data_IF_249973540575
#
_entry.id   IF_249973540575
#
_cell.length_a   1.000
_cell.length_b   1.000
_cell.length_c   1.000
_cell.angle_alpha   90.00
_cell.angle_beta   90.00
_cell.angle_gamma   90.00
#
_symmetry.space_group_name_H-M   'P 1'
#
loop_
_entity.id
_entity.type
_entity.pdbx_description
1 polymer ?
#
# COMPACT_ATOMS: atom_id res chain seq x y z
N UNK A 1 7.03 -19.12 -16.11
CA UNK A 1 8.20 -17.25 -16.16
C UNK A 1 7.86 -17.31 -14.74
N UNK A 2 9.33 -16.83 -13.86
CA UNK A 2 9.22 -16.71 -13.16
C UNK A 2 8.97 -15.18 -12.68
N UNK A 3 8.88 -15.14 -11.59
CA UNK A 3 7.77 -13.15 -10.98
C UNK A 3 9.20 -12.07 -11.64
N UNK A 4 10.35 -12.50 -11.54
CA UNK A 4 11.42 -11.27 -11.98
C UNK A 4 11.20 -11.09 -13.36
N UNK A 5 10.75 -11.77 -14.48
CA UNK A 5 10.96 -11.91 -15.70
C UNK A 5 10.00 -11.73 -16.49
N UNK A 6 8.79 -12.19 -15.33
CA UNK A 6 7.20 -11.26 -15.93
C UNK A 6 7.24 -10.35 -15.14
N UNK A 7 7.98 -9.70 -14.21
CA UNK A 7 7.44 -8.17 -13.76
C UNK A 7 8.16 -7.20 -14.77
N UNK A 8 9.15 -7.72 -15.36
CA UNK A 8 10.07 -6.60 -16.43
C UNK A 8 9.01 -6.65 -17.43
N UNK A 9 8.23 -7.85 -17.66
CA UNK A 9 7.06 -7.52 -18.90
C UNK A 9 5.91 -6.56 -18.31
N UNK A 10 5.46 -6.65 -16.88
CA UNK A 10 4.02 -5.93 -16.62
C UNK A 10 3.96 -4.78 -17.09
N UNK A 11 4.93 -3.95 -16.51
CA UNK A 11 4.63 -2.82 -17.17
C UNK A 11 3.25 -1.33 -16.70
N UNK A 12 2.13 -2.04 -16.11
CA UNK A 12 1.01 -1.39 -15.71
C UNK A 12 0.57 -2.39 -14.41
N UNK A 13 0.24 -1.80 -13.47
CA UNK A 13 -0.66 -2.34 -12.47
C UNK A 13 -1.07 -1.49 -11.77
N UNK A 14 -2.51 -2.05 -11.17
CA UNK A 14 -2.76 -1.07 -10.48
C UNK A 14 -2.87 -1.49 -8.60
N UNK A 15 -2.71 0.05 -7.87
CA UNK A 15 -2.79 0.01 -6.68
C UNK A 15 -3.69 0.28 -6.11
N UNK A 16 -4.55 -0.36 -4.93
CA UNK A 16 -5.67 0.00 -4.19
C UNK A 16 -5.54 0.27 -2.59
N UNK A 17 -5.41 1.76 -2.42
CA UNK A 17 -5.35 2.13 -0.70
C UNK A 17 -6.94 2.17 -0.73
N UNK A 18 -7.14 1.01 0.53
CA UNK A 18 -8.71 1.28 0.99
C UNK A 18 -8.55 0.67 2.57
N UNK A 19 -9.59 1.24 3.09
CA UNK A 19 -9.51 0.77 4.86
C UNK A 19 -10.56 2.14 5.32
N UNK A 20 -10.49 1.82 6.77
CA UNK A 20 -11.62 2.57 7.67
C UNK A 20 -11.12 4.35 7.44
N UNK A 21 -10.01 4.29 7.00
CA UNK A 21 -9.78 6.06 6.25
C UNK A 21 -10.81 6.56 5.25
N UNK A 22 -11.55 5.78 4.54
CA UNK A 22 -12.12 5.58 3.52
C UNK A 22 -13.15 6.42 4.11
N UNK A 23 -13.91 6.04 4.97
CA UNK A 23 -15.51 6.71 5.61
C UNK A 23 -15.11 8.14 6.42
N UNK A 24 -13.87 8.53 6.62
CA UNK A 24 -13.46 9.78 6.72
C UNK A 24 -13.63 10.71 5.66
N UNK A 25 -13.15 9.81 4.12
CA UNK A 25 -13.04 10.75 3.56
C UNK A 25 -11.81 11.49 2.64
N UNK A 26 -11.07 11.81 4.32
CA UNK A 26 -9.93 13.06 4.26
C UNK A 26 -10.30 14.09 4.92
N UNK A 27 -11.70 14.56 5.59
CA UNK A 27 -12.33 15.50 6.82
C UNK A 27 -12.23 14.43 7.95
N UNK A 28 -12.03 15.37 9.28
CA UNK A 28 -12.77 14.97 10.73
C UNK A 28 -13.32 16.11 11.23
N UNK A 29 -14.16 16.01 12.06
CA UNK A 29 -15.30 16.90 12.79
C UNK A 29 -15.17 17.76 11.83
N UNK A 30 -15.59 18.39 10.70
CA UNK A 30 -15.51 19.49 9.84
C UNK A 30 -14.44 19.97 9.20
N UNK A 31 -13.24 19.42 9.65
CA UNK A 31 -11.73 20.15 9.37
C UNK A 31 -11.25 19.05 8.06
N UNK A 32 -10.61 19.51 6.71
CA UNK A 32 -10.23 18.75 5.95
C UNK A 32 -8.43 18.49 6.49
N UNK A 33 -7.83 17.14 6.15
CA UNK A 33 -7.06 16.95 6.16
C UNK A 33 -6.11 17.75 5.56
N UNK A 34 -4.55 17.94 6.30
CA UNK A 34 -3.59 18.65 5.66
C UNK A 34 -2.89 17.54 5.01
N UNK A 35 -2.79 16.64 5.08
CA UNK A 35 -2.02 15.61 4.57
C UNK A 35 -3.01 14.10 3.73
N UNK A 36 -2.60 13.23 3.28
CA UNK A 36 -3.11 12.52 2.83
C UNK A 36 -4.13 11.46 3.62
N UNK A 37 -5.33 11.26 2.56
CA UNK A 37 -6.69 10.48 3.49
C UNK A 37 -6.46 9.63 4.73
N UNK A 38 -5.45 8.91 3.67
CA UNK A 38 -5.19 7.75 4.81
C UNK A 38 -4.14 7.49 6.29
N UNK A 39 -3.49 8.94 5.91
CA UNK A 39 -2.99 9.68 7.49
C UNK A 39 -3.95 10.24 8.19
N UNK A 40 -5.00 10.92 7.93
CA UNK A 40 -6.20 11.31 8.73
C UNK A 40 -6.06 10.99 10.48
N UNK A 41 -5.72 9.44 10.57
CA UNK A 41 -5.88 9.30 12.40
C UNK A 41 -4.67 9.91 12.97
N UNK A 42 -3.36 9.85 12.03
CA UNK A 42 -2.34 10.32 12.50
C UNK A 42 -2.23 12.18 12.52
N UNK A 43 -3.07 12.73 11.16
CA UNK A 43 -2.89 14.39 10.89
C UNK A 43 -3.62 15.32 12.27
N UNK A 44 -4.88 14.31 12.60
CA UNK A 44 -5.63 14.41 13.86
C UNK A 44 -5.37 14.14 15.13
N UNK A 45 -3.92 13.54 15.64
CA UNK A 45 -4.01 12.59 16.41
C UNK A 45 -5.73 11.97 16.84
N UNK A 46 -6.19 11.13 16.14
CA UNK A 46 -7.37 10.79 16.33
C UNK A 46 -7.23 9.70 17.04
N UNK A 47 -7.95 9.29 18.73
CA UNK A 47 -7.39 8.38 19.56
C UNK A 47 -8.24 6.65 19.11
N UNK A 48 -6.86 5.96 19.24
CA UNK A 48 -7.71 4.43 18.36
C UNK A 48 -8.85 3.87 19.30
N UNK A 49 -9.32 4.29 20.62
CA UNK A 49 -10.93 4.34 20.96
C UNK A 49 -11.63 4.93 19.86
N UNK A 50 -11.23 6.10 19.60
CA UNK A 50 -12.08 6.68 18.78
C UNK A 50 -12.30 6.31 17.33
N UNK A 51 -11.13 6.04 16.69
CA UNK A 51 -10.79 5.86 15.49
C UNK A 51 -11.45 4.47 14.92
N UNK A 52 -11.16 3.56 16.58
CA UNK A 52 -11.64 1.99 16.25
C UNK A 52 -13.33 1.86 15.91
N UNK A 53 -13.93 2.80 16.44
CA UNK A 53 -15.45 2.70 16.26
C UNK A 53 -16.03 3.10 14.85
N UNK A 54 -15.06 3.44 13.75
CA UNK A 54 -15.55 3.51 12.14
C UNK A 54 -15.72 2.05 11.68
N UNK A 55 -14.93 0.79 12.68
CA UNK A 55 -15.28 -0.58 11.69
C UNK A 55 -16.75 -0.80 12.40
N UNK A 56 -17.81 -0.07 13.14
CA UNK A 56 -19.20 -0.63 13.73
C UNK A 56 -19.82 0.08 12.46
N UNK A 57 -19.22 0.86 11.74
CA UNK A 57 -19.73 1.56 10.38
C UNK A 57 -19.54 0.59 9.19
N UNK A 58 -18.44 0.48 9.01
CA UNK A 58 -17.75 0.01 8.29
C UNK A 58 -18.42 -0.95 7.13
N UNK A 59 -19.47 -0.66 6.46
CA UNK A 59 -20.06 -2.16 5.58
C UNK A 59 -20.02 -1.52 3.85
N UNK A 60 -18.57 -1.89 3.00
CA UNK A 60 -18.72 -1.63 1.91
C UNK A 60 -19.64 -2.39 0.87
N UNK A 61 -20.97 -2.24 1.27
CA UNK A 61 -22.16 -2.76 0.65
C UNK A 61 -22.07 -3.13 -1.34
N UNK A 62 -21.11 -1.67 -1.35
CA UNK A 62 -20.85 -1.82 -2.84
C UNK A 62 -19.93 -2.19 -3.70
N UNK A 63 -18.95 -2.92 -2.53
CA UNK A 63 -17.29 -3.88 -2.83
C UNK A 63 -17.98 -5.41 -3.86
N UNK A 64 -17.00 -4.99 -4.92
CA UNK A 64 -17.02 -6.30 -6.47
C UNK A 64 -15.74 -6.64 -6.51
N UNK A 65 -15.14 -7.64 -6.06
CA UNK A 65 -13.75 -7.82 -6.40
C UNK A 65 -13.75 -8.02 -8.04
N UNK A 66 -14.82 -8.37 -8.47
CA UNK A 66 -14.94 -9.46 -10.10
C UNK A 66 -14.79 -7.87 -10.76
N UNK A 67 -15.77 -6.79 -10.31
CA UNK A 67 -15.62 -5.65 -11.23
C UNK A 67 -14.02 -4.51 -10.77
N UNK A 68 -13.68 -4.73 -9.84
CA UNK A 68 -12.53 -4.06 -9.37
C UNK A 68 -10.96 -4.85 -10.57
N UNK A 69 -11.47 -6.42 -11.09
CA UNK A 69 -10.11 -6.70 -11.37
C UNK A 69 -10.53 -6.45 -12.98
N UNK A 70 -12.27 -6.61 -13.55
CA UNK A 70 -12.39 -6.74 -14.37
C UNK A 70 -12.09 -5.42 -15.02
N UNK A 71 -12.01 -4.06 -14.35
CA UNK A 71 -11.59 -2.59 -14.73
C UNK A 71 -10.44 -2.91 -15.01
N UNK A 72 -9.38 -2.95 -14.16
CA UNK A 72 -7.88 -3.46 -13.88
C UNK A 72 -7.48 -4.06 -15.35
N UNK A 73 -8.42 -5.25 -15.57
CA UNK A 73 -7.75 -6.05 -17.33
C UNK A 73 -8.32 -4.96 -18.16
N UNK A 74 -9.32 -4.48 -18.61
CA UNK A 74 -10.04 -3.64 -19.72
C UNK A 74 -8.98 -2.71 -19.82
N UNK A 75 -8.81 -2.43 -18.84
CA UNK A 75 -7.44 -1.11 -18.81
C UNK A 75 -5.93 -1.31 -18.65
N UNK A 76 -5.52 -2.90 -19.27
CA UNK A 76 -4.59 -3.12 -19.54
C UNK A 76 -3.53 -3.40 -18.70
N UNK A 77 -3.99 -3.48 -17.81
CA UNK A 77 -3.36 -4.05 -16.02
C UNK A 77 -2.70 -5.29 -15.87
N UNK A 78 -1.87 -5.87 -15.94
CA UNK A 78 -0.91 -6.76 -15.74
C UNK A 78 -1.13 -7.42 -14.01
N UNK A 79 -1.21 -6.58 -13.38
CA UNK A 79 -1.30 -6.99 -11.62
C UNK A 79 -2.19 -6.04 -11.02
N UNK A 80 -2.31 -6.45 -9.79
CA UNK A 80 -2.93 -5.28 -9.03
C UNK A 80 -2.46 -5.61 -7.38
N UNK A 81 -2.11 -4.53 -6.53
CA UNK A 81 -1.58 -4.40 -5.32
C UNK A 81 -2.77 -4.12 -4.16
N UNK A 82 -3.23 -4.56 -3.36
CA UNK A 82 -4.00 -4.65 -2.72
C UNK A 82 -3.33 -4.12 -0.75
N UNK A 83 -3.70 -2.97 -0.18
CA UNK A 83 -3.64 -2.27 0.72
C UNK A 83 -4.12 -3.70 2.26
N UNK A 84 -3.30 -4.62 2.65
CA UNK A 84 -3.63 -5.46 3.01
C UNK A 84 -3.89 -5.03 5.14
N UNK A 85 -3.10 -4.23 5.73
CA UNK A 85 -3.01 -3.61 6.22
C UNK A 85 -1.82 -1.91 6.17
N UNK A 86 -3.02 -0.99 6.50
CA UNK A 86 -1.98 0.23 6.54
C UNK A 86 -1.36 0.98 8.14
N UNK A 87 -0.85 1.92 8.13
CA UNK A 87 -0.51 2.52 9.54
C UNK A 87 -1.24 2.29 10.37
N UNK A 88 -2.76 2.61 10.09
CA UNK A 88 -3.85 2.56 11.31
C UNK A 88 -3.75 0.87 11.61
N UNK A 89 -3.37 0.50 11.51
CA UNK A 89 -3.32 -1.14 11.85
C UNK A 89 -4.34 -1.93 11.79
N UNK A 90 -5.47 -1.69 11.17
CA UNK A 90 -6.59 -1.79 10.20
C UNK A 90 -6.30 -3.00 9.21
N UNK A 91 -6.52 -4.56 9.45
CA UNK A 91 -6.38 -5.49 8.94
C UNK A 91 -7.38 -5.84 7.83
N UNK A 92 -7.13 -5.22 6.58
CA UNK A 92 -8.35 -5.78 5.49
C UNK A 92 -8.48 -7.05 5.11
N UNK A 93 -8.60 -8.12 6.16
CA UNK A 93 -8.01 -9.25 5.82
C UNK A 93 -8.61 -9.94 7.06
N UNK A 94 -9.09 -11.82 7.13
CA UNK A 94 -8.87 -12.63 7.88
C UNK A 94 -8.01 -12.66 9.11
N UNK A 95 -7.55 -11.44 10.11
CA UNK A 95 -6.13 -12.33 10.28
C UNK A 95 -6.77 -12.77 11.71
N UNK A 96 -6.17 -13.63 12.44
CA UNK A 96 -6.15 -14.65 13.61
C UNK A 96 -5.70 -14.07 14.40
N UNK A 97 -4.37 -13.08 14.18
CA UNK A 97 -3.46 -12.04 15.36
C UNK A 97 -3.54 -11.51 16.20
N UNK A 98 -5.26 -10.48 14.81
CA UNK A 98 -5.53 -9.14 15.58
C UNK A 98 -7.10 -9.29 15.05
N UNK A 99 -8.40 -9.19 15.67
CA UNK A 99 -9.64 -8.73 16.02
C UNK A 99 -10.03 -7.78 15.24
N UNK A 100 -8.91 -7.07 14.94
CA UNK A 100 -9.31 -5.34 14.48
C UNK A 100 -8.82 -5.54 12.89
N UNK A 101 -10.09 -6.46 12.73
CA UNK A 101 -9.69 -7.17 10.77
C UNK A 101 -11.58 -6.73 10.16
N UNK A 102 -11.37 -6.41 9.10
CA UNK A 102 -12.80 -6.14 8.45
C UNK A 102 -13.52 -7.12 8.32
N UNK A 103 -13.27 -8.58 8.73
CA UNK A 103 -14.53 -9.81 8.96
C UNK A 103 -14.87 -10.16 10.61
N UNK A 104 -13.82 -9.63 11.17
CA UNK A 104 -14.50 -9.68 12.55
C UNK A 104 -14.78 -8.55 12.96
N UNK A 105 -14.32 -7.01 12.95
CA UNK A 105 -14.37 -5.38 13.41
C UNK A 105 -15.92 -4.83 12.72
N UNK A 106 -16.59 -5.38 12.15
CA UNK A 106 -17.40 -5.07 10.83
C UNK A 106 -18.08 -5.51 10.36
N UNK A 107 -19.47 -4.94 10.14
CA UNK A 107 -21.17 -5.75 10.08
C UNK A 107 -20.95 -6.04 8.49
N UNK A 108 -19.77 -5.89 8.27
CA UNK A 108 -19.35 -6.00 6.50
C UNK A 108 -19.01 -7.64 6.40
N UNK A 109 -18.52 -8.26 7.48
CA UNK A 109 -18.36 -9.62 8.12
C UNK A 109 -17.48 -10.61 6.80
N UNK A 110 -16.98 -9.96 5.75
CA UNK A 110 -16.04 -10.39 4.54
C UNK A 110 -14.90 -10.24 4.62
N UNK A 111 -13.97 -11.55 3.58
CA UNK A 111 -12.61 -11.17 3.79
C UNK A 111 -12.74 -10.32 1.94
N UNK A 112 -12.03 -9.20 1.70
CA UNK A 112 -11.61 -8.66 0.84
C UNK A 112 -10.83 -8.93 0.31
N UNK A 113 -9.84 -9.61 0.85
CA UNK A 113 -8.35 -9.61 0.86
C UNK A 113 -8.38 -11.18 -0.67
N UNK A 114 -9.41 -11.87 0.38
CA UNK A 114 -9.26 -13.38 -0.34
C UNK A 114 -10.29 -13.00 -1.34
N UNK A 115 -11.22 -11.86 -1.49
CA UNK A 115 -11.78 -12.25 -2.79
C UNK A 115 -11.47 -11.66 -3.83
N UNK A 116 -10.61 -10.67 -3.39
CA UNK A 116 -9.37 -9.82 -4.68
C UNK A 116 -8.77 -10.98 -5.56
N UNK A 117 -7.85 -11.42 -4.39
CA UNK A 117 -6.66 -13.00 -4.60
C UNK A 117 -7.92 -13.77 -5.49
N UNK A 118 -9.22 -14.24 -5.21
CA UNK A 118 -9.84 -14.88 -6.22
C UNK A 118 -9.99 -14.43 -7.38
N UNK A 119 -10.76 -13.36 -7.80
CA UNK A 119 -10.85 -12.74 -8.98
C UNK A 119 -10.27 -12.25 -8.91
N UNK A 120 -8.39 -11.81 -8.97
CA UNK A 120 -7.39 -11.62 -9.51
C UNK A 120 -6.97 -13.57 -10.53
N UNK A 121 -6.77 -14.21 -9.89
CA UNK A 121 -6.76 -15.71 -10.32
C UNK A 121 -7.75 -16.09 -11.47
N UNK A 122 -9.08 -15.63 -10.86
CA UNK A 122 -9.47 -16.11 -12.27
C UNK A 122 -9.39 -15.33 -13.59
N UNK A 123 -9.50 -13.85 -13.51
CA UNK A 123 -9.00 -13.62 -14.75
C UNK A 123 -7.60 -13.43 -15.55
N UNK A 124 -6.78 -14.17 -14.18
CA UNK A 124 -5.67 -14.07 -15.23
C UNK A 124 -4.67 -12.97 -14.69
N UNK A 125 -4.84 -11.78 -13.67
CA UNK A 125 -4.05 -10.64 -13.08
C UNK A 125 -3.00 -11.55 -12.14
N UNK A 126 -2.01 -11.24 -11.92
CA UNK A 126 -1.22 -11.48 -10.83
C UNK A 126 -1.63 -10.21 -9.39
N UNK A 127 -1.46 -11.14 -8.34
CA UNK A 127 -2.00 -10.52 -6.96
C UNK A 127 -0.80 -10.12 -5.94
N UNK A 128 -0.96 -9.46 -5.88
CA UNK A 128 0.43 -8.63 -4.71
C UNK A 128 -0.55 -7.83 -3.85
N UNK A 129 0.28 -7.94 -2.12
CA UNK A 129 -0.31 -6.90 -1.44
C UNK A 129 0.82 -5.80 -1.18
N UNK A 130 0.08 -4.98 -0.24
CA UNK A 130 0.59 -3.62 0.36
C UNK A 130 0.48 -4.29 2.26
N UNK A 131 1.66 -4.24 2.49
CA UNK A 131 1.89 -4.48 4.36
C UNK A 131 2.20 -3.48 4.70
N UNK A 132 1.77 -2.18 5.74
CA UNK A 132 2.63 -1.35 6.56
C UNK A 132 3.30 -2.46 7.54
N UNK A 133 4.70 -2.12 7.40
CA UNK A 133 5.41 -3.37 8.64
C UNK A 133 6.25 -2.73 9.57
N UNK A 134 6.15 -1.45 9.85
CA UNK A 134 6.91 -0.34 10.53
C UNK A 134 5.51 0.51 11.23
N UNK A 135 5.06 1.20 11.11
CA UNK A 135 4.50 2.10 11.27
C UNK A 135 2.75 1.02 11.85
N UNK A 136 2.32 1.02 12.96
CA UNK A 136 1.39 0.58 13.24
C UNK A 136 0.66 1.63 14.66
N UNK A 137 -0.17 2.55 14.18
CA UNK A 137 -0.90 3.28 15.18
C UNK A 137 -1.55 2.87 16.38
N UNK A 138 -1.92 1.04 16.04
CA UNK A 138 -2.79 0.89 17.02
C UNK A 138 -2.11 0.20 18.13
N UNK A 139 -0.70 -0.28 18.05
CA UNK A 139 -0.04 -1.30 18.91
C UNK A 139 1.05 0.10 19.66
N UNK A 140 1.47 -0.33 20.85
CA UNK A 140 1.96 0.47 22.05
C UNK A 140 3.43 0.39 21.46
N UNK A 141 3.78 -0.81 20.68
CA UNK A 141 5.01 -0.80 20.63
C UNK A 141 5.03 -0.44 19.06
N UNK A 142 4.33 -0.10 18.00
CA UNK A 142 4.30 0.22 16.89
C UNK A 142 5.36 1.82 16.30
N UNK A 143 6.12 0.85 15.23
CA UNK A 143 6.84 2.29 14.72
C UNK A 143 6.85 3.37 14.64
N UNK A 144 8.07 4.18 13.31
CA UNK A 144 7.52 5.93 13.56
C UNK A 144 8.27 6.69 14.66
N UNK A 145 8.55 5.91 15.75
CA UNK A 145 8.73 6.87 17.23
C UNK A 145 10.36 7.18 16.97
N UNK A 146 11.24 7.21 16.28
CA UNK A 146 12.44 6.88 16.35
C UNK A 146 12.90 8.38 14.98
N UNK A 147 11.61 8.82 14.42
CA UNK A 147 11.71 9.89 13.23
C UNK A 147 11.07 11.09 14.38
N UNK A 148 11.73 12.15 13.16
CA UNK A 148 10.96 13.62 13.43
C UNK A 148 9.51 13.62 13.72
N UNK A 149 9.12 13.79 14.63
CA UNK A 149 7.36 14.39 14.88
C UNK A 149 6.96 15.06 14.02
N UNK A 150 7.73 15.63 12.92
CA UNK A 150 7.25 17.06 12.16
C UNK A 150 7.15 16.13 10.39
N UNK A 151 7.68 15.22 10.23
CA UNK A 151 7.94 14.37 9.06
C UNK A 151 6.80 14.09 8.52
N UNK A 152 6.64 13.88 7.08
CA UNK A 152 5.10 13.85 6.09
C UNK A 152 4.08 14.76 6.72
N UNK A 153 4.35 16.19 5.74
CA UNK A 153 3.32 16.92 5.67
C UNK A 153 3.09 17.66 7.06
N UNK A 154 3.79 17.52 8.33
CA UNK A 154 3.34 18.11 9.18
C UNK A 154 3.21 16.85 10.27
N UNK A 155 2.78 15.65 9.52
CA UNK A 155 1.68 14.57 10.69
C UNK A 155 3.13 13.59 11.56
N UNK A 156 2.61 13.81 12.51
CA UNK A 156 3.55 12.18 13.13
C UNK A 156 3.26 11.00 12.82
N UNK A 157 4.31 10.53 12.94
CA UNK A 157 4.84 9.25 11.95
C UNK A 157 4.15 8.13 13.54
N UNK A 158 4.84 8.74 14.66
CA UNK A 158 4.62 7.56 15.55
C UNK A 158 3.12 7.68 16.43
N UNK A 159 2.66 7.06 17.30
CA UNK A 159 1.65 7.18 17.99
C UNK A 159 1.31 7.44 19.00
N UNK A 160 1.63 8.83 19.40
CA UNK A 160 1.96 9.44 20.79
C UNK A 160 1.36 9.94 21.47
N UNK A 161 -0.18 9.98 20.42
CA UNK A 161 -1.20 10.84 21.20
C UNK A 161 -2.41 9.62 22.35
N UNK A 162 -1.56 8.47 21.61
CA UNK A 162 -2.77 7.12 22.61
C UNK A 162 -1.49 6.76 23.39
N UNK A 163 -0.24 6.45 23.16
CA UNK A 163 1.16 5.82 23.48
C UNK A 163 2.59 6.83 23.65
N UNK A 164 2.47 8.09 24.33
CA UNK A 164 3.78 8.48 24.37
C UNK A 164 4.56 7.92 24.73
N UNK A 165 5.79 8.74 23.91
CA UNK A 165 7.05 8.03 23.88
C UNK A 165 7.90 7.85 25.51
N UNK A 166 8.57 6.71 25.32
CA UNK A 166 9.03 6.78 26.82
C UNK A 166 9.85 5.57 25.74
N UNK A 167 11.35 5.51 27.20
CA UNK A 167 12.53 4.66 26.64
C UNK A 167 12.36 3.42 26.05
N UNK A 168 11.57 2.92 26.95
CA UNK A 168 10.75 1.25 26.94
C UNK A 168 10.06 1.05 25.88
N UNK A 169 9.69 1.75 24.56
CA UNK A 169 9.22 1.43 23.27
C UNK A 169 10.45 0.54 22.95
N UNK A 170 9.65 -0.86 22.37
CA UNK A 170 10.68 -1.55 21.69
C UNK A 170 9.56 -2.43 20.28
N UNK A 171 10.25 -2.11 19.37
CA UNK A 171 9.70 -2.71 18.10
C UNK A 171 9.36 -3.84 17.82
N UNK A 172 10.48 -4.23 18.69
CA UNK A 172 10.54 -6.08 18.44
C UNK A 172 9.46 -6.40 18.58
N UNK A 173 8.65 -6.49 19.58
CA UNK A 173 7.27 -6.71 20.67
C UNK A 173 6.49 -6.90 19.62
N UNK A 174 6.20 -5.41 18.83
CA UNK A 174 5.48 -5.55 18.13
C UNK A 174 5.23 -6.82 16.68
N UNK A 175 6.71 -6.23 16.29
CA UNK A 175 6.95 -7.34 15.64
C UNK A 175 6.58 -8.61 15.61
N UNK A 176 7.13 -8.97 17.17
CA UNK A 176 7.30 -10.48 16.81
C UNK A 176 6.07 -11.01 17.14
N UNK A 177 4.89 -10.14 17.69
CA UNK A 177 3.26 -10.59 18.54
C UNK A 177 2.56 -9.97 17.38
N UNK A 178 2.65 -9.01 16.34
CA UNK A 178 1.77 -8.43 15.58
C UNK A 178 2.46 -8.45 13.99
N UNK A 179 3.27 -8.08 13.70
CA UNK A 179 3.21 -7.97 12.66
C UNK A 179 4.29 -9.62 11.82
N UNK A 180 5.04 -9.74 12.21
CA UNK A 180 5.75 -11.70 11.72
C UNK A 180 4.56 -12.25 11.39
N UNK A 181 3.55 -12.95 12.44
CA UNK A 181 2.85 -13.28 12.45
C UNK A 181 1.12 -13.00 11.49
N UNK A 182 1.25 -11.95 10.93
CA UNK A 182 0.37 -11.16 10.24
C UNK A 182 0.80 -11.55 8.56
N UNK A 183 1.93 -11.33 8.33
CA UNK A 183 2.95 -11.57 7.20
C UNK A 183 2.83 -13.03 7.03
N UNK A 184 3.58 -13.79 8.08
CA UNK A 184 2.87 -15.30 7.87
C UNK A 184 1.50 -15.87 7.67
N UNK A 185 0.50 -15.02 7.88
CA UNK A 185 -1.07 -15.32 7.89
C UNK A 185 -1.10 -14.94 6.26
N UNK A 186 -0.58 -13.76 5.45
CA UNK A 186 -0.93 -13.44 4.10
C UNK A 186 -0.08 -14.17 2.92
N UNK A 187 0.89 -14.83 3.57
CA UNK A 187 1.56 -15.42 2.85
C UNK A 187 1.58 -16.96 2.33
N UNK A 188 0.80 -17.76 3.54
CA UNK A 188 -0.08 -18.33 3.49
C UNK A 188 -1.34 -18.59 3.18
N UNK A 189 -2.12 -17.75 3.29
CA UNK A 189 -4.12 -17.68 2.91
C UNK A 189 -4.44 -17.41 1.72
N UNK A 190 -3.46 -16.60 1.07
CA UNK A 190 -4.23 -15.49 -0.08
C UNK A 190 -3.56 -16.43 -1.78
N UNK A 191 -2.89 -17.74 -1.61
CA UNK A 191 -2.34 -18.09 -2.73
C UNK A 191 -1.41 -17.40 -3.33
N UNK A 192 -0.53 -17.53 -4.51
CA UNK A 192 0.43 -17.04 -4.91
C UNK A 192 1.05 -15.67 -5.32
N UNK A 193 1.45 -15.09 -4.73
CA UNK A 193 1.65 -13.87 -4.49
C UNK A 193 2.75 -13.30 -5.49
N UNK A 194 2.28 -12.39 -6.20
CA UNK A 194 3.33 -11.53 -7.51
C UNK A 194 4.66 -10.87 -6.32
N UNK A 195 3.98 -10.25 -5.31
CA UNK A 195 5.00 -9.43 -4.43
C UNK A 195 4.62 -8.86 -3.72
N UNK A 196 5.32 -8.58 -2.79
CA UNK A 196 4.59 -7.62 -1.04
C UNK A 196 5.40 -6.30 -1.22
N UNK A 197 4.41 -5.34 -1.11
CA UNK A 197 4.67 -4.12 -1.09
C UNK A 197 5.18 -3.15 0.42
N UNK A 198 6.04 -3.26 0.65
CA UNK A 198 6.49 -2.91 2.95
C UNK A 198 6.27 -1.28 2.46
N UNK A 199 6.23 -0.68 3.17
CA UNK A 199 6.06 1.08 3.25
C UNK A 199 6.76 1.78 4.56
N UNK A 200 6.84 2.31 4.37
CA UNK A 200 7.90 3.56 5.22
C UNK A 200 8.68 2.65 6.20
N UNK A 201 9.66 2.63 6.01
CA UNK A 201 10.50 1.56 7.48
C UNK A 201 11.29 2.62 7.90
N UNK A 202 11.11 3.28 9.04
CA UNK A 202 11.44 3.88 9.94
C UNK A 202 12.25 3.80 11.04
N UNK A 203 11.81 2.49 11.93
CA UNK A 203 11.95 1.98 13.30
C UNK A 203 12.80 0.58 12.94
N UNK A 204 12.45 0.23 12.57
CA UNK A 204 13.13 -1.84 11.80
C UNK A 204 14.54 -1.46 11.49
N UNK A 205 15.02 -2.41 12.39
CA UNK A 205 16.35 -3.27 12.27
C UNK A 205 16.36 -4.04 11.13
N UNK A 206 18.25 -3.95 10.48
CA UNK A 206 18.74 -5.10 9.64
C UNK A 206 18.21 -6.41 10.29
N UNK A 207 17.70 -6.77 11.21
CA UNK A 207 17.65 -8.11 11.43
C UNK A 207 15.85 -8.49 11.33
N UNK A 208 15.01 -7.16 11.76
CA UNK A 208 13.60 -7.25 11.35
C UNK A 208 13.33 -7.46 9.73
N UNK A 209 14.54 -6.53 8.95
CA UNK A 209 13.88 -6.75 7.57
C UNK A 209 14.70 -7.89 6.74
N UNK A 210 15.47 -8.44 7.27
CA UNK A 210 15.82 -9.99 7.13
C UNK A 210 15.13 -10.70 6.96
N UNK A 211 14.49 -10.82 8.38
CA UNK A 211 13.44 -12.01 9.12
C UNK A 211 12.56 -11.73 8.05
N UNK A 212 11.66 -10.39 7.69
CA UNK A 212 10.59 -10.58 6.76
C UNK A 212 11.45 -11.26 5.23
N UNK A 213 11.96 -10.74 5.08
CA UNK A 213 12.68 -11.04 3.50
C UNK A 213 12.69 -12.44 3.31
N UNK A 214 13.35 -13.32 4.80
CA UNK A 214 13.57 -14.86 4.32
C UNK A 214 12.32 -15.53 4.58
N UNK A 215 11.15 -14.99 5.47
CA UNK A 215 10.12 -15.71 5.61
C UNK A 215 9.36 -15.22 4.25
N UNK A 216 9.60 -14.15 3.66
CA UNK A 216 8.49 -14.28 2.43
C UNK A 216 9.31 -15.12 1.31
N UNK A 217 10.51 -15.19 1.27
CA UNK A 217 11.10 -16.47 0.27
C UNK A 217 10.94 -18.19 1.16
N UNK A 218 10.43 -17.93 2.25
CA UNK A 218 10.74 -19.26 2.70
C UNK A 218 9.13 -19.89 2.58
N UNK A 219 8.20 -19.02 1.93
CA UNK A 219 6.58 -19.30 1.86
C UNK A 219 6.71 -19.56 0.69
N UNK A 220 6.91 -18.51 -0.36
CA UNK A 220 6.74 -17.87 -1.30
C UNK A 220 7.97 -17.47 -2.30
N UNK A 221 9.17 -18.31 -2.67
CA UNK A 221 9.93 -18.29 -3.07
C UNK A 221 10.57 -17.12 -4.47
N UNK A 222 9.50 -17.24 -5.04
CA UNK A 222 9.33 -16.13 -6.23
C UNK A 222 8.30 -14.88 -6.16
N UNK A 223 7.94 -14.49 -4.72
CA UNK A 223 7.39 -12.93 -4.76
C UNK A 223 8.23 -12.21 -4.31
N UNK A 224 8.17 -11.19 -5.29
CA UNK A 224 9.08 -10.58 -5.10
C UNK A 224 9.01 -9.10 -3.93
N UNK A 225 9.75 -8.03 -3.67
CA UNK A 225 9.89 -7.79 -1.98
C UNK A 225 10.52 -6.24 -2.68
N UNK A 226 9.94 -5.59 -2.38
CA UNK A 226 10.15 -3.66 -2.85
C UNK A 226 11.50 -3.09 -1.47
N UNK A 227 12.19 -1.96 -2.27
CA UNK A 227 12.80 -1.50 -1.61
C UNK A 227 12.42 -0.73 -0.20
N UNK A 228 11.12 -0.52 -0.35
CA UNK A 228 10.74 -0.10 1.06
C UNK A 228 10.25 -0.93 2.30
N UNK A 229 11.19 -2.30 2.30
CA UNK A 229 11.37 -3.21 3.35
C UNK A 229 12.22 -2.64 4.34
N UNK A 230 13.24 -1.89 3.78
CA UNK A 230 14.46 -1.30 4.35
C UNK A 230 15.59 -1.99 4.27
N UNK A 231 17.10 -1.30 5.20
CA UNK A 231 17.83 -1.96 5.19
C UNK A 231 18.54 -2.70 4.16
N UNK A 232 18.59 -2.17 2.94
CA UNK A 232 18.82 -3.07 1.62
C UNK A 232 18.30 -4.38 1.43
N UNK A 233 17.85 -5.04 1.63
CA UNK A 233 17.63 -6.41 1.64
C UNK A 233 15.59 -6.18 0.83
N UNK A 234 16.06 -6.34 -0.35
CA UNK A 234 14.46 -6.59 -1.40
C UNK A 234 15.41 -6.84 -2.91
N UNK A 235 14.57 -7.08 -3.39
CA UNK A 235 14.58 -7.91 -4.68
C UNK A 235 14.33 -6.32 -5.94
N UNK A 236 13.64 -5.86 -5.84
CA UNK A 236 12.91 -4.98 -6.49
C UNK A 236 12.94 -3.07 -6.10
N UNK A 237 13.73 -1.82 -6.39
CA UNK A 237 13.08 -0.47 -6.04
C UNK A 237 11.97 -0.53 -6.48
N UNK A 238 11.18 0.28 -5.60
CA UNK A 238 10.13 1.22 -5.41
C UNK A 238 10.31 2.94 -5.70
N UNK A 239 10.03 3.50 -6.24
CA UNK A 239 10.83 5.25 -6.23
C UNK A 239 10.13 5.84 -5.36
N UNK A 240 10.34 6.91 -5.17
CA UNK A 240 9.46 8.04 -4.31
C UNK A 240 8.26 8.18 -4.80
N UNK A 241 7.08 8.48 -3.82
CA UNK A 241 6.06 8.41 -4.60
C UNK A 241 5.33 9.61 -5.04
N UNK A 242 4.84 9.55 -6.40
CA UNK A 242 4.77 10.10 -7.86
C UNK A 242 5.89 10.64 -8.72
N UNK A 243 7.20 9.95 -8.11
CA UNK A 243 8.20 10.16 -9.16
C UNK A 243 8.21 9.28 -10.13
N UNK A 244 8.26 10.47 -11.25
CA UNK A 244 9.03 10.26 -12.91
C UNK A 244 9.92 11.37 -12.93
N UNK A 245 11.17 9.75 -13.31
CA UNK A 245 12.56 10.01 -12.93
C UNK A 245 12.47 9.97 -14.41
N UNK A 246 13.26 11.08 -15.36
CA UNK A 246 13.96 11.16 -16.10
C UNK A 246 14.81 9.78 -16.72
N UNK A 247 15.93 9.26 -15.98
CA UNK A 247 16.54 8.43 -15.93
C UNK A 247 16.37 7.14 -14.25
N UNK A 248 16.80 6.19 -14.91
CA UNK A 248 17.18 4.91 -14.13
C UNK A 248 18.25 5.68 -13.20
N UNK A 249 17.75 5.32 -11.87
CA UNK A 249 19.26 5.77 -11.05
C UNK A 249 19.88 4.02 -10.99
N UNK A 250 21.15 4.19 -10.96
CA UNK A 250 21.78 2.84 -11.09
C UNK A 250 22.99 2.72 -9.82
N UNK A 251 23.39 4.55 -9.34
CA UNK A 251 24.02 4.57 -8.42
C UNK A 251 23.72 4.00 -7.20
N UNK A 252 24.40 3.78 -5.89
CA UNK A 252 24.54 3.75 -4.90
C UNK A 252 24.27 5.62 -4.03
N UNK A 253 23.52 5.68 -3.49
CA UNK A 253 23.22 6.85 -2.22
C UNK A 253 23.03 6.28 -1.22
N UNK A 254 23.75 6.81 0.21
CA UNK A 254 23.87 6.78 1.84
C UNK A 254 22.61 8.15 1.79
N UNK A 255 21.78 8.73 1.26
CA UNK A 255 20.79 9.47 1.33
C UNK A 255 19.94 8.45 2.01
N UNK A 256 19.03 8.90 3.09
CA UNK A 256 18.30 8.12 3.98
C UNK A 256 17.19 9.26 3.37
N UNK A 257 15.50 8.18 3.43
CA UNK A 257 14.28 9.19 2.86
C UNK A 257 13.31 8.09 3.85
N UNK A 258 12.48 8.87 3.92
CA UNK A 258 11.17 7.84 4.00
C UNK A 258 10.88 6.43 3.44
N UNK A 259 11.36 6.36 2.87
CA UNK A 259 11.14 5.17 1.69
C UNK A 259 12.64 4.15 1.68
N UNK A 260 13.94 4.51 2.39
CA UNK A 260 14.70 3.71 2.27
C UNK A 260 16.23 3.92 3.33
N UNK A 261 15.51 3.33 4.36
CA UNK A 261 16.33 3.37 5.55
C UNK A 261 17.59 2.40 5.38
N UNK A 262 18.66 2.43 5.90
CA UNK A 262 20.00 2.04 5.60
C UNK A 262 20.43 2.12 4.18
N UNK A 263 19.93 3.32 3.47
CA UNK A 263 20.14 3.97 2.35
C UNK A 263 19.69 3.14 0.65
N UNK A 264 19.91 3.46 -0.19
CA UNK A 264 19.29 3.46 -1.51
C UNK A 264 20.57 2.53 -2.20
N UNK A 265 19.93 1.64 -2.56
CA UNK A 265 21.19 0.91 -3.58
C UNK A 265 20.47 0.20 -4.92
N UNK A 266 20.43 0.20 -5.87
CA UNK A 266 20.31 -0.53 -7.25
C UNK A 266 19.59 -1.34 -6.81
N UNK A 267 18.49 -2.09 -7.84
CA UNK A 267 17.64 -3.49 -7.62
C UNK A 267 18.43 -4.68 -7.96
N UNK A 268 18.69 -5.36 -7.35
CA UNK A 268 19.80 -6.47 -7.78
C UNK A 268 19.36 -6.79 -9.11
N UNK A 269 18.35 -6.99 -9.77
CA UNK A 269 17.74 -7.44 -10.76
C UNK A 269 17.20 -6.61 -11.68
N UNK A 270 17.58 -5.12 -12.22
CA UNK A 270 17.22 -4.22 -12.53
C UNK A 270 15.65 -4.03 -12.97
N UNK A 271 15.16 -4.22 -11.74
CA UNK A 271 13.31 -3.87 -11.64
C UNK A 271 13.23 -3.22 -10.27
N UNK A 272 12.30 -2.53 -11.32
CA UNK A 272 11.59 -0.91 -10.69
C UNK A 272 10.45 -0.46 -10.94
N UNK A 273 9.83 -0.09 -9.79
CA UNK A 273 8.52 0.73 -10.12
C UNK A 273 8.34 2.07 -9.62
N UNK A 274 7.33 2.82 -10.22
CA UNK A 274 7.05 4.22 -9.87
C UNK A 274 5.44 4.14 -9.65
N UNK A 275 5.22 4.13 -7.95
CA UNK A 275 4.00 4.48 -7.60
C UNK A 275 3.41 5.92 -7.72
N UNK A 276 1.95 5.71 -8.60
CA UNK A 276 0.98 7.13 -8.37
C UNK A 276 -0.28 6.92 -8.41
N UNK A 277 -0.28 8.43 -7.86
CA UNK A 277 -1.56 8.54 -7.75
C UNK A 277 -2.55 8.77 -9.07
N UNK A 278 -3.83 8.58 -9.36
CA UNK A 278 -4.86 9.25 -10.17
C UNK A 278 -5.11 11.42 -9.73
N UNK A 279 -5.18 11.61 -8.40
CA UNK A 279 -5.55 13.03 -7.64
C UNK A 279 -3.86 13.04 -7.15
N UNK A 280 -4.53 13.84 -5.96
CA UNK A 280 -3.33 14.33 -4.53
C UNK A 280 -3.22 13.04 -3.72
N UNK A 281 -3.78 12.25 -3.87
CA UNK A 281 -4.78 11.55 -2.38
C UNK A 281 -4.31 9.82 -2.79
N UNK A 282 -3.84 9.21 -1.84
CA UNK A 282 -3.95 7.81 -2.17
C UNK A 282 -5.18 7.30 -1.83
N UNK A 283 -5.79 7.31 -0.23
CA UNK A 283 -6.68 6.68 0.08
C UNK A 283 -8.28 7.75 -0.53
N UNK A 284 -9.21 7.28 -0.84
CA UNK A 284 -10.47 8.28 -1.00
C UNK A 284 -10.64 9.71 0.07
N UNK A 285 -10.77 10.65 -1.01
CA UNK A 285 -10.70 11.94 -0.38
C UNK A 285 -12.15 13.04 -1.26
N UNK A 286 -13.04 12.79 -1.19
CA UNK A 286 -14.19 13.48 -1.59
C UNK A 286 -13.94 15.02 -1.79
N UNK A 287 -13.03 15.75 -1.50
CA UNK A 287 -12.62 17.03 -1.57
C UNK A 287 -11.38 17.12 -2.81
N UNK A 288 -10.83 16.33 -2.45
CA UNK A 288 -9.75 16.18 -3.87
C UNK A 288 -10.08 16.21 -5.20
N UNK A 289 -10.73 17.38 -5.67
CA UNK A 289 -11.02 16.88 -7.50
C UNK A 289 -9.56 17.45 -8.37
N UNK A 290 -8.15 17.43 -8.03
CA UNK A 290 -7.12 17.89 -8.62
C UNK A 290 -6.70 16.04 -9.82
N UNK A 291 -7.89 15.96 -10.19
CA UNK A 291 -7.45 14.88 -11.29
C UNK A 291 -6.56 14.96 -12.37
N UNK A 292 -5.44 13.89 -12.41
CA UNK A 292 -4.93 14.32 -13.36
C UNK A 292 -5.70 13.72 -14.92
N UNK A 293 -5.03 14.74 -15.56
CA UNK A 293 -5.69 14.38 -17.44
C UNK A 293 -5.05 12.69 -17.94
N UNK A 294 -5.90 12.13 -18.65
CA UNK A 294 -6.15 10.61 -19.13
C UNK A 294 -4.76 10.88 -20.02
N UNK A 295 -4.69 11.85 -20.64
CA UNK A 295 -3.42 12.20 -21.75
C UNK A 295 -1.78 12.11 -20.96
N UNK A 296 -2.11 12.74 -19.70
CA UNK A 296 -0.69 12.93 -18.91
C UNK A 296 -0.72 11.26 -18.37
N UNK A 297 -1.34 10.72 -17.77
CA UNK A 297 -1.41 9.32 -17.41
C UNK A 297 -0.64 8.66 -18.17
N UNK A 298 -1.64 8.04 -19.60
CA UNK A 298 -0.60 7.88 -20.85
C UNK A 298 0.79 8.28 -20.97
N UNK A 299 0.89 9.66 -21.58
CA UNK A 299 2.42 10.36 -21.29
C UNK A 299 3.00 9.61 -20.51
N UNK A 300 2.85 9.66 -18.91
CA UNK A 300 3.67 8.91 -17.90
C UNK A 300 3.80 7.57 -17.89
N UNK A 301 3.14 6.65 -18.71
CA UNK A 301 3.08 5.39 -18.62
C UNK A 301 3.99 5.10 -19.52
N UNK A 302 3.79 5.86 -20.73
CA UNK A 302 5.04 5.47 -22.06
C UNK A 302 6.15 5.72 -21.57
N UNK A 303 6.36 7.28 -20.73
CA UNK A 303 7.55 7.61 -20.63
C UNK A 303 8.26 6.54 -19.36
N UNK A 304 7.51 5.61 -18.27
CA UNK A 304 8.10 4.86 -17.78
C UNK A 304 8.30 3.50 -18.09
N UNK A 305 7.67 3.00 -19.37
CA UNK A 305 7.66 1.43 -20.08
C UNK A 305 9.45 1.71 -20.59
N UNK A 306 9.45 3.16 -21.35
CA UNK A 306 10.51 3.48 -22.09
C UNK A 306 11.56 2.97 -21.07
N UNK A 307 11.77 3.57 -19.63
CA UNK A 307 12.74 3.14 -18.93
C UNK A 307 12.40 2.01 -18.14
N UNK A 308 12.22 1.09 -18.06
CA UNK A 308 11.82 -0.15 -18.18
C UNK A 308 11.31 -0.45 -16.68
N UNK A 309 10.99 0.73 -16.36
CA UNK A 309 9.82 1.33 -14.92
C UNK A 309 8.41 0.50 -14.93
N UNK A 310 8.25 -0.03 -14.37
CA UNK A 310 6.43 -0.66 -13.84
C UNK A 310 5.60 0.39 -13.28
N UNK A 311 4.40 0.93 -13.84
CA UNK A 311 3.74 1.99 -13.44
C UNK A 311 2.81 1.65 -12.83
N UNK A 312 2.64 1.94 -11.45
CA UNK A 312 1.49 1.31 -10.21
C UNK A 312 1.02 2.33 -10.06
N UNK A 313 -0.04 2.24 -10.72
CA UNK A 313 -1.92 2.95 -10.54
C UNK A 313 -2.23 3.44 -9.72
N UNK A 314 -2.74 4.25 -8.82
CA UNK A 314 -3.49 4.28 -7.64
C UNK A 314 -5.03 4.42 -7.53
N UNK A 315 -5.85 3.59 -7.22
CA UNK A 315 -7.39 4.03 -7.17
C UNK A 315 -7.79 4.08 -5.35
N UNK A 316 -9.04 4.67 -5.06
CA UNK A 316 -8.27 5.09 -3.91
C UNK A 316 -10.36 5.03 -3.35
N UNK A 317 -11.17 3.40 -3.40
CA UNK A 317 -12.23 3.70 -2.95
C UNK A 317 -12.45 3.58 -1.74
N UNK A 318 -14.06 4.58 -1.93
CA UNK A 318 -14.73 5.01 -1.14
C UNK A 318 -15.11 3.78 0.03
N UNK A 319 -15.78 4.95 1.21
CA UNK A 319 -15.93 3.93 2.39
C UNK A 319 -17.49 2.73 2.20
N UNK A 320 -18.08 2.81 0.97
CA UNK A 320 -18.90 1.97 0.39
C UNK A 320 -18.36 0.76 -0.51
N UNK A 321 -17.13 0.93 -0.69
CA UNK A 321 -16.48 -0.02 -1.56
C UNK A 321 -16.19 0.20 -3.26
N UNK A 322 -16.98 1.79 -3.47
CA UNK A 322 -16.99 2.15 -5.05
C UNK A 322 -15.28 2.94 -5.66
N UNK A 323 -15.21 2.08 -6.37
CA UNK A 323 -13.80 3.24 -7.11
C UNK A 323 -14.83 4.36 -7.71
N UNK A 324 -14.28 5.84 -7.30
CA UNK A 324 -14.94 7.01 -7.85
C UNK A 324 -14.81 6.87 -8.96
N UNK A 325 -16.20 7.56 -9.83
CA UNK A 325 -16.17 7.59 -11.11
C UNK A 325 -15.45 8.41 -11.96
N UNK A 326 -15.12 9.36 -11.47
CA UNK A 326 -13.22 9.83 -12.23
C UNK A 326 -12.53 8.91 -12.41
N UNK A 327 -11.96 8.24 -11.55
CA UNK A 327 -11.00 6.93 -11.35
C UNK A 327 -11.50 6.30 -12.68
N UNK A 328 -12.63 5.23 -12.57
CA UNK A 328 -13.24 4.83 -13.94
C UNK A 328 -12.86 5.20 -15.29
N UNK A 329 -13.37 6.64 -15.14
CA UNK A 329 -13.59 7.14 -16.48
C UNK A 329 -12.26 7.30 -17.01
N UNK A 330 -10.85 8.22 -16.19
CA UNK A 330 -9.90 8.33 -16.63
C UNK A 330 -8.74 6.84 -17.27
N UNK A 331 -8.87 5.82 -16.13
CA UNK A 331 -8.70 5.13 -16.48
C UNK A 331 -9.32 4.37 -18.13
N UNK A 332 -10.20 4.14 -18.21
CA UNK A 332 -11.21 3.86 -19.47
C UNK A 332 -10.42 4.83 -20.68
N UNK A 333 -10.27 5.89 -20.24
CA UNK A 333 -10.18 6.90 -21.40
C UNK A 333 -8.77 6.24 -21.66
N UNK A 334 -7.46 6.18 -20.58
CA UNK A 334 -6.22 6.10 -21.54
C UNK A 334 -6.02 4.46 -21.81
N UNK A 335 -7.44 3.76 -21.77
CA UNK A 335 -7.35 2.38 -22.73
C UNK A 335 -7.71 2.49 -23.83
N UNK A 336 -9.00 3.45 -23.93
CA UNK A 336 -9.51 4.23 -24.99
C UNK A 336 -8.41 4.42 -25.95
N UNK A 337 -7.68 5.27 -25.79
CA UNK A 337 -6.33 5.78 -26.01
C UNK A 337 -5.10 4.88 -26.51
N UNK A 338 -5.21 3.82 -26.20
CA UNK A 338 -4.34 2.78 -26.35
C UNK A 338 -5.24 1.92 -27.61
N UNK A 339 -6.01 1.87 -27.77
CA UNK A 339 -7.09 1.29 -28.78
C UNK A 339 -7.59 -0.19 -28.29
N UNK A 340 -7.45 -0.25 -26.89
CA UNK A 340 -7.64 -1.46 -26.14
C UNK A 340 -8.84 -1.98 -25.93
N UNK A 341 -9.94 -0.55 -25.72
CA UNK A 341 -11.67 0.28 -25.46
C UNK A 341 -12.57 0.41 -27.24
#
# INVERSE_FOLDING_TARGET
MDNKQWFKQAKYGMMIHWGLYSILGGEYKGRPSNAYAEWIQSCFAIPNAEYAKLANVFNPIFFNAEEYVKLAKECGMQYLVFTSKHHDGFAMFDSKVDSFNIKQATPFGRDVTAELAEACYKHGLKFGLYYSQDLDWREPNGGGYRSDPQYCAGVAWCNNWDFPWDDKKDYSQCFESKIMPQVEEILRNYGELCLIWFDVPQTLEEKHSRALFDTVKKYQPDCLINSRLGNGTYDYVSLSDNEIPDEVVTEFTEEVNMNSIGGFKPSPYGLYDSACTLNDSWGFNYRDHNWKPAKQILETKQHLEKLGINYLLNVGPDGLGRIPGPSIDILRKVAEMEGRL
#
